data_IF_291514987781
#
_entry.id   IF_291514987781
#
_cell.length_a   1.000
_cell.length_b   1.000
_cell.length_c   1.000
_cell.angle_alpha   90.00
_cell.angle_beta   90.00
_cell.angle_gamma   90.00
#
_symmetry.space_group_name_H-M   'P 1'
#
loop_
_entity.id
_entity.type
_entity.pdbx_description
1 polymer ?
#
# COMPACT_ATOMS: atom_id res chain seq x y z
N UNK A 1 -16.69 -36.74 15.50
CA UNK A 1 -17.18 -35.08 16.58
C UNK A 1 -17.87 -33.99 15.94
N UNK A 2 -18.52 -33.91 16.65
CA UNK A 2 -19.39 -32.89 15.73
C UNK A 2 -19.40 -31.57 15.71
N UNK A 3 -19.20 -30.50 14.81
CA UNK A 3 -18.92 -28.93 14.87
C UNK A 3 -19.16 -27.97 15.97
N UNK A 4 -18.47 -26.95 16.53
CA UNK A 4 -18.77 -26.61 17.64
C UNK A 4 -19.24 -25.32 16.78
N UNK A 5 -20.78 -25.37 18.27
CA UNK A 5 -21.85 -23.94 17.88
C UNK A 5 -21.13 -23.17 17.39
N UNK A 6 -21.48 -22.41 16.50
CA UNK A 6 -21.11 -20.89 16.01
C UNK A 6 -21.29 -20.17 17.33
N UNK A 7 -22.17 -20.25 18.33
CA UNK A 7 -22.35 -19.16 19.11
C UNK A 7 -22.03 -19.63 20.67
N UNK A 8 -20.80 -18.99 21.60
CA UNK A 8 -20.71 -19.43 22.59
C UNK A 8 -22.16 -18.84 23.98
N UNK A 9 -22.80 -19.75 24.26
CA UNK A 9 -23.67 -20.23 24.96
C UNK A 9 -23.57 -18.56 25.90
N UNK A 10 -23.73 -17.73 26.16
CA UNK A 10 -23.80 -16.49 27.58
C UNK A 10 -24.39 -17.05 28.36
N UNK A 11 -24.10 -17.01 29.72
CA UNK A 11 -25.40 -16.44 31.01
C UNK A 11 -26.34 -15.64 30.44
N UNK A 12 -27.91 -15.89 30.79
CA UNK A 12 -28.60 -14.86 30.50
C UNK A 12 -28.55 -14.00 31.65
N UNK A 13 -28.83 -12.78 31.17
CA UNK A 13 -28.56 -11.65 32.55
C UNK A 13 -29.66 -11.39 33.07
N UNK A 14 -29.93 -11.66 34.56
CA UNK A 14 -31.42 -11.34 34.87
C UNK A 14 -31.80 -10.18 35.32
N UNK A 15 -31.31 -9.27 35.25
CA UNK A 15 -31.65 -7.67 35.27
C UNK A 15 -30.63 -7.29 34.82
N UNK A 16 -30.78 -6.08 33.57
CA UNK A 16 -30.25 -5.19 32.90
C UNK A 16 -30.47 -3.26 33.87
N UNK A 17 -29.07 -3.00 34.50
CA UNK A 17 -29.28 -1.52 35.03
C UNK A 17 -28.55 -0.88 33.82
N UNK A 18 -29.73 0.02 33.37
CA UNK A 18 -29.23 1.39 32.89
C UNK A 18 -29.05 2.81 33.37
N UNK A 19 -27.60 3.37 33.31
CA UNK A 19 -27.42 4.26 34.09
C UNK A 19 -28.14 5.56 32.93
N UNK A 20 -28.48 6.20 33.22
CA UNK A 20 -28.98 7.64 32.11
C UNK A 20 -27.94 8.53 31.68
N UNK A 21 -26.92 8.42 32.48
CA UNK A 21 -25.86 9.12 31.94
C UNK A 21 -24.97 8.33 30.92
N UNK A 22 -24.78 7.38 31.07
CA UNK A 22 -23.97 6.43 30.04
C UNK A 22 -25.18 6.20 29.21
N UNK A 23 -26.38 5.91 28.68
CA UNK A 23 -27.33 6.21 28.03
C UNK A 23 -27.13 7.44 27.25
N UNK A 24 -26.80 8.59 27.51
CA UNK A 24 -26.76 9.97 27.32
C UNK A 24 -25.34 9.81 26.25
N UNK A 25 -24.92 10.28 27.17
CA UNK A 25 -22.94 9.28 26.45
C UNK A 25 -23.42 8.76 25.16
N UNK A 26 -23.75 7.43 25.14
CA UNK A 26 -23.97 6.15 24.22
C UNK A 26 -24.41 7.33 23.38
N UNK A 27 -25.70 7.85 23.50
CA UNK A 27 -26.59 8.39 22.24
C UNK A 27 -25.95 9.40 21.76
N UNK A 28 -25.34 10.29 22.61
CA UNK A 28 -24.68 11.70 21.52
C UNK A 28 -23.18 11.53 21.73
N UNK A 29 -22.75 10.36 22.27
CA UNK A 29 -21.35 10.28 21.91
C UNK A 29 -21.00 9.21 20.56
N UNK A 30 -21.70 9.23 19.44
CA UNK A 30 -21.34 8.86 18.60
C UNK A 30 -20.32 9.08 17.55
N UNK A 31 -19.64 10.43 17.50
CA UNK A 31 -18.67 11.25 17.49
C UNK A 31 -16.96 10.95 17.78
N UNK A 32 -17.25 10.66 19.54
CA UNK A 32 -16.26 9.99 20.13
C UNK A 32 -16.19 8.87 20.28
N UNK A 33 -17.22 7.78 20.07
CA UNK A 33 -16.89 6.50 19.77
C UNK A 33 -16.22 6.52 18.72
N UNK A 34 -16.20 7.17 17.22
CA UNK A 34 -15.76 6.68 15.74
C UNK A 34 -14.29 7.09 16.30
N UNK A 35 -14.05 8.56 16.59
CA UNK A 35 -12.67 9.04 16.81
C UNK A 35 -12.20 8.02 17.53
N UNK A 36 -12.09 7.24 18.83
CA UNK A 36 -11.79 6.35 19.79
C UNK A 36 -11.62 5.05 19.03
N UNK A 37 -12.32 4.41 18.16
CA UNK A 37 -12.21 3.63 16.72
C UNK A 37 -10.92 3.58 15.96
N UNK A 38 -10.95 4.68 15.43
CA UNK A 38 -9.80 5.51 15.27
C UNK A 38 -8.49 5.62 15.75
N UNK A 39 -8.80 5.71 17.14
CA UNK A 39 -7.37 5.78 17.53
C UNK A 39 -6.95 4.69 18.17
N UNK A 40 -7.82 3.75 18.49
CA UNK A 40 -7.19 1.65 18.76
C UNK A 40 -7.09 1.48 17.56
N UNK A 41 -7.52 1.65 16.23
CA UNK A 41 -6.79 1.44 15.20
C UNK A 41 -5.60 1.69 14.81
N UNK A 42 -5.35 2.94 14.86
CA UNK A 42 -4.29 3.83 15.25
C UNK A 42 -2.80 2.91 15.94
N UNK A 43 -3.72 2.59 17.26
CA UNK A 43 -2.68 2.56 18.42
C UNK A 43 -2.29 1.09 18.13
N UNK A 44 -2.77 0.14 17.86
CA UNK A 44 -2.49 -1.11 17.30
C UNK A 44 -1.60 -1.32 16.12
N UNK A 45 -2.17 -0.39 15.20
CA UNK A 45 -1.22 -0.50 14.43
C UNK A 45 0.58 -0.03 14.63
N UNK A 46 0.53 0.83 15.50
CA UNK A 46 1.78 1.39 15.97
C UNK A 46 2.11 0.81 16.61
N UNK A 47 1.11 -0.59 17.61
CA UNK A 47 1.72 -1.73 18.50
C UNK A 47 2.58 -2.77 17.84
N UNK A 48 1.94 -3.17 16.38
CA UNK A 48 1.93 -4.10 15.56
C UNK A 48 3.70 -3.61 14.62
N UNK A 49 3.94 -2.09 14.79
CA UNK A 49 4.81 -1.47 13.61
C UNK A 49 5.88 -1.98 14.94
N UNK A 50 5.97 -1.38 16.12
CA UNK A 50 6.85 -1.80 17.05
C UNK A 50 7.28 -3.39 17.14
N UNK A 51 6.77 -4.16 17.36
CA UNK A 51 6.78 -5.22 17.34
C UNK A 51 7.79 -6.13 16.38
N UNK A 52 6.88 -5.70 14.67
CA UNK A 52 7.48 -6.06 14.10
C UNK A 52 9.42 -5.97 13.70
N UNK A 53 9.13 -4.21 14.07
CA UNK A 53 10.43 -3.79 14.42
C UNK A 53 11.50 -4.39 15.16
N UNK A 54 10.83 -4.97 16.06
CA UNK A 54 12.17 -5.39 17.18
C UNK A 54 12.47 -6.54 17.04
N UNK A 55 11.49 -7.96 16.12
CA UNK A 55 11.48 -8.78 16.04
C UNK A 55 12.07 -8.77 14.05
N UNK A 56 12.53 -7.78 13.54
CA UNK A 56 13.44 -7.86 12.58
C UNK A 56 14.74 -7.57 12.62
N UNK A 57 14.85 -6.60 13.93
CA UNK A 57 16.21 -6.25 14.94
C UNK A 57 16.79 -7.33 15.01
N UNK A 58 15.72 -8.34 15.93
CA UNK A 58 16.23 -9.34 16.44
C UNK A 58 17.12 -10.35 15.25
N UNK A 59 15.87 -11.06 14.39
CA UNK A 59 15.80 -11.42 13.37
C UNK A 59 17.70 -11.39 12.42
N UNK A 60 17.90 -9.77 12.18
CA UNK A 60 18.93 -9.24 11.69
C UNK A 60 20.80 -9.59 12.41
N UNK A 61 20.48 -9.09 14.46
CA UNK A 61 21.31 -9.66 14.98
C UNK A 61 22.03 -11.17 15.03
N UNK A 62 20.57 -12.34 14.60
CA UNK A 62 20.75 -13.36 14.67
C UNK A 62 21.70 -13.86 13.48
N UNK A 63 20.73 -13.19 12.70
CA UNK A 63 21.62 -13.37 10.98
C UNK A 63 23.27 -13.13 11.03
N UNK A 64 23.61 -12.19 11.29
CA UNK A 64 24.61 -11.36 11.61
C UNK A 64 25.73 -12.26 12.86
N UNK A 65 24.96 -12.77 14.03
CA UNK A 65 25.91 -13.65 14.68
C UNK A 65 26.24 -15.11 14.05
N UNK A 66 25.20 -15.83 12.72
CA UNK A 66 25.28 -16.98 12.13
C UNK A 66 26.40 -16.78 11.18
N UNK A 67 26.44 -15.33 10.67
CA UNK A 67 27.27 -15.59 9.78
C UNK A 67 28.73 -15.05 10.54
N UNK A 68 29.09 -14.65 11.18
CA UNK A 68 30.07 -14.41 12.10
C UNK A 68 30.51 -15.86 12.84
N UNK A 69 29.50 -16.67 12.97
CA UNK A 69 30.13 -17.74 13.60
C UNK A 69 30.46 -18.87 12.76
N UNK A 70 29.89 -19.09 11.10
CA UNK A 70 30.25 -19.71 9.89
C UNK A 70 31.73 -19.45 9.37
N UNK A 71 32.01 -17.96 9.17
CA UNK A 71 33.30 -17.29 9.31
C UNK A 71 34.45 -17.69 9.97
N UNK A 72 34.17 -17.58 11.86
CA UNK A 72 35.10 -17.87 12.49
C UNK A 72 34.95 -19.30 12.58
N UNK A 73 34.11 -20.24 11.97
CA UNK A 73 34.32 -22.12 12.14
C UNK A 73 35.02 -22.22 10.03
N UNK A 74 35.13 -21.66 9.59
CA UNK A 74 35.71 -21.72 8.01
C UNK A 74 36.85 -21.16 8.31
N UNK A 75 37.61 -20.14 8.76
CA UNK A 75 38.54 -19.52 9.26
C UNK A 75 39.01 -20.80 9.92
N UNK A 76 38.66 -20.98 10.91
CA UNK A 76 39.33 -22.38 11.38
C UNK A 76 39.65 -23.48 11.34
N UNK A 77 38.90 -23.70 10.43
CA UNK A 77 38.75 -24.91 8.87
C UNK A 77 40.30 -24.94 8.34
N UNK A 78 40.17 -23.87 7.86
CA UNK A 78 41.61 -23.45 7.01
C UNK A 78 43.17 -23.32 7.83
N UNK A 79 42.62 -22.99 9.35
CA UNK A 79 44.08 -23.02 10.04
C UNK A 79 44.34 -24.27 10.57
N UNK A 80 43.00 -25.50 10.84
CA UNK A 80 43.45 -26.70 10.80
C UNK A 80 44.06 -27.42 9.59
N UNK A 81 43.84 -27.01 8.87
CA UNK A 81 44.00 -27.45 7.56
C UNK A 81 45.42 -27.09 7.10
N UNK A 82 46.02 -26.23 7.53
CA UNK A 82 47.38 -25.91 7.00
C UNK A 82 48.14 -26.20 8.56
N UNK A 83 47.68 -26.26 9.37
CA UNK A 83 48.23 -26.92 10.65
C UNK A 83 48.82 -28.45 10.07
N UNK A 84 47.78 -29.04 9.55
CA UNK A 84 48.10 -30.51 9.31
C UNK A 84 48.62 -30.36 8.20
N UNK A 85 48.92 -29.87 7.33
CA UNK A 85 49.56 -29.74 6.37
C UNK A 85 50.99 -29.25 6.64
N UNK A 86 51.13 -28.54 7.34
CA UNK A 86 52.62 -28.35 8.28
C UNK A 86 53.09 -29.35 9.01
N UNK A 87 52.36 -30.24 9.78
CA UNK A 87 52.69 -31.35 10.33
C UNK A 87 53.69 -32.02 9.97
N UNK A 88 53.97 -31.96 8.34
CA UNK A 88 55.27 -32.95 8.45
C UNK A 88 56.28 -31.85 7.97
N UNK A 89 56.71 -30.87 8.38
CA UNK A 89 57.94 -29.93 8.09
C UNK A 89 57.79 -28.35 9.18
N UNK A 90 57.74 -28.66 10.27
CA UNK A 90 57.96 -27.52 11.39
C UNK A 90 58.03 -28.30 12.95
N UNK A 91 59.86 -28.49 13.41
CA UNK A 91 60.20 -28.63 14.28
C UNK A 91 61.22 -27.31 14.32
N UNK A 92 60.58 -26.33 14.46
CA UNK A 92 61.91 -24.68 15.32
C UNK A 92 61.01 -23.02 15.32
N UNK A 93 59.60 -23.05 16.15
CA UNK A 93 59.28 -21.49 15.79
C UNK A 93 59.28 -21.03 17.28
N UNK A 94 59.86 -20.75 17.80
CA UNK A 94 60.65 -19.81 19.22
C UNK A 94 59.00 -19.13 19.12
N UNK A 95 59.10 -19.18 20.69
CA UNK A 95 57.75 -18.84 21.97
C UNK A 95 58.83 -17.07 21.26
N UNK A 96 57.79 -16.47 21.40
CA UNK A 96 57.66 -14.62 21.15
C UNK A 96 56.14 -14.50 21.84
N UNK A 97 55.97 -14.06 23.41
CA UNK A 97 55.08 -13.79 24.15
C UNK A 97 55.05 -12.13 23.81
N UNK A 98 54.47 -11.73 23.05
CA UNK A 98 54.21 -10.58 22.58
C UNK A 98 52.31 -10.79 23.60
N UNK A 99 52.83 -10.39 24.53
CA UNK A 99 51.88 -10.17 25.64
C UNK A 99 51.02 -8.89 25.43
N UNK A 100 49.97 -8.76 24.24
CA UNK A 100 49.14 -7.84 24.35
C UNK A 100 48.88 -6.74 25.73
N UNK A 101 49.19 -5.76 25.72
CA UNK A 101 49.43 -5.03 27.00
C UNK A 101 48.18 -4.03 27.25
N UNK A 102 46.98 -4.70 27.58
CA UNK A 102 45.82 -4.53 27.88
C UNK A 102 45.66 -2.78 28.04
N UNK A 103 44.83 -2.16 27.63
CA UNK A 103 44.81 -0.07 27.93
C UNK A 103 44.75 -0.20 29.37
N UNK A 104 45.73 0.16 30.04
CA UNK A 104 45.86 0.47 31.20
C UNK A 104 44.93 1.66 31.42
N UNK A 105 44.52 1.22 32.55
CA UNK A 105 43.29 1.98 33.29
C UNK A 105 43.51 3.33 34.19
N UNK A 106 44.13 3.73 33.59
CA UNK A 106 44.98 5.16 34.27
C UNK A 106 45.67 6.20 33.80
N UNK A 107 44.91 6.87 32.83
CA UNK A 107 45.07 8.58 32.77
C UNK A 107 43.83 9.01 32.88
N UNK A 108 43.47 9.96 33.15
CA UNK A 108 42.42 11.44 33.71
C UNK A 108 42.66 12.32 31.87
N UNK A 109 42.35 11.42 31.05
CA UNK A 109 42.55 12.83 29.67
C UNK A 109 40.59 12.94 29.60
N UNK A 110 39.84 14.12 29.97
CA UNK A 110 39.05 14.34 29.62
C UNK A 110 38.95 14.23 28.07
N UNK A 111 37.60 13.56 27.42
CA UNK A 111 37.77 13.34 26.12
C UNK A 111 37.71 15.04 25.38
N UNK A 112 38.73 14.95 24.33
CA UNK A 112 38.46 16.09 23.62
C UNK A 112 36.74 16.19 22.71
N UNK A 113 36.13 17.24 23.16
CA UNK A 113 34.78 17.20 22.61
C UNK A 113 35.05 17.05 21.30
N UNK A 114 35.18 15.85 20.76
CA UNK A 114 34.93 15.76 19.22
C UNK A 114 33.67 16.04 19.20
N UNK A 115 33.91 17.78 17.84
CA UNK A 115 32.95 18.20 17.72
C UNK A 115 32.20 16.94 16.49
N UNK A 116 30.62 16.51 16.39
CA UNK A 116 29.86 16.15 15.56
C UNK A 116 30.64 16.18 14.30
N UNK A 117 31.25 15.62 13.51
CA UNK A 117 31.90 15.48 12.34
C UNK A 117 30.58 15.15 11.34
N UNK A 118 29.60 16.26 11.41
CA UNK A 118 28.58 15.54 10.20
C UNK A 118 29.47 15.73 8.85
N UNK A 119 30.25 14.60 8.52
CA UNK A 119 30.63 14.35 7.18
C UNK A 119 29.03 13.62 6.35
N UNK A 120 28.42 14.70 6.03
CA UNK A 120 27.48 14.72 5.09
C UNK A 120 28.27 14.42 3.32
N UNK A 121 27.80 13.03 3.42
CA UNK A 121 28.64 12.64 2.54
C UNK A 121 27.15 12.37 1.33
N UNK A 122 27.94 13.78 0.84
CA UNK A 122 26.43 14.15 -0.63
C UNK A 122 27.12 13.26 -1.94
N UNK A 123 26.35 11.97 -2.18
CA UNK A 123 26.43 11.36 -3.32
C UNK A 123 25.22 12.21 -4.01
N UNK A 124 26.17 12.63 -5.36
CA UNK A 124 25.77 13.20 -6.57
C UNK A 124 25.43 12.00 -7.69
N UNK A 125 24.40 11.44 -7.55
CA UNK A 125 23.62 10.62 -8.63
C UNK A 125 24.49 11.39 -10.25
N UNK A 126 24.81 11.11 -10.47
CA UNK A 126 25.10 12.19 -12.46
C UNK A 126 24.44 11.44 -13.14
N UNK A 127 23.74 10.57 -12.51
CA UNK A 127 22.55 10.08 -13.84
C UNK A 127 21.52 10.57 -13.73
N UNK A 128 21.03 11.42 -12.87
CA UNK A 128 19.32 11.98 -12.60
C UNK A 128 19.23 13.23 -13.03
N UNK A 129 19.09 13.39 -14.25
CA UNK A 129 18.93 14.55 -14.59
C UNK A 129 17.07 14.66 -14.36
N UNK A 130 16.52 15.74 -13.42
CA UNK A 130 15.04 15.99 -13.09
C UNK A 130 15.32 17.10 -14.02
N UNK A 131 14.65 17.80 -14.61
CA UNK A 131 14.11 18.83 -15.27
C UNK A 131 13.01 19.21 -14.83
N UNK A 132 13.55 20.62 -14.02
CA UNK A 132 12.25 20.77 -14.05
C UNK A 132 11.57 22.18 -15.01
N UNK A 133 10.08 22.04 -15.21
CA UNK A 133 9.65 22.66 -15.96
C UNK A 133 9.08 24.01 -15.20
N UNK A 134 8.89 25.17 -14.89
CA UNK A 134 8.29 26.13 -14.92
C UNK A 134 7.01 26.53 -15.56
N UNK A 135 6.03 25.90 -15.22
CA UNK A 135 4.62 26.36 -15.97
C UNK A 135 4.26 27.46 -15.24
N UNK A 136 3.48 28.57 -16.20
CA UNK A 136 2.66 29.92 -15.62
C UNK A 136 1.47 29.26 -15.40
N UNK A 137 0.86 29.04 -14.43
CA UNK A 137 -0.05 28.25 -13.89
C UNK A 137 -1.33 30.00 -13.88
N UNK A 138 -2.70 30.66 -14.37
CA UNK A 138 -3.01 31.29 -13.54
C UNK A 138 -4.13 31.04 -12.39
N UNK A 139 -4.27 31.98 -11.74
CA UNK A 139 -4.93 31.58 -10.13
C UNK A 139 -6.29 32.33 -10.33
N UNK A 140 -7.02 31.30 -10.43
CA UNK A 140 -8.66 31.68 -10.78
C UNK A 140 -9.01 31.14 -9.21
N UNK A 141 -10.10 31.61 -8.57
CA UNK A 141 -11.30 31.50 -7.62
C UNK A 141 -11.70 30.30 -8.04
N UNK A 142 -11.37 29.67 -8.85
CA UNK A 142 -11.98 28.04 -9.17
C UNK A 142 -11.13 27.25 -9.28
N UNK A 143 -9.74 27.68 -9.45
CA UNK A 143 -8.25 26.63 -9.17
C UNK A 143 -7.31 27.28 -10.08
N UNK A 144 -6.33 26.61 -10.36
CA UNK A 144 -5.30 26.50 -10.81
C UNK A 144 -5.65 26.60 -12.55
N UNK A 145 -5.38 26.90 -13.70
CA UNK A 145 -6.07 26.83 -14.95
C UNK A 145 -4.44 26.92 -15.45
N UNK A 146 -3.99 26.27 -16.37
CA UNK A 146 -2.81 25.85 -17.04
C UNK A 146 -3.08 26.76 -18.22
N UNK A 147 -2.38 27.89 -18.87
CA UNK A 147 -2.66 28.81 -19.86
C UNK A 147 -2.23 28.32 -20.69
N UNK A 148 -3.32 27.84 -22.18
CA UNK A 148 -2.57 27.42 -23.03
C UNK A 148 -2.41 28.88 -23.85
N UNK A 149 -1.07 28.89 -24.31
CA UNK A 149 -0.68 30.00 -25.22
C UNK A 149 -0.76 29.38 -26.69
N UNK A 150 -1.71 30.77 -27.60
CA UNK A 150 -1.90 30.85 -28.40
C UNK A 150 -2.81 29.97 -29.57
N UNK A 151 -4.15 29.77 -29.95
CA UNK A 151 -4.92 30.09 -31.45
C UNK A 151 -5.90 30.87 -30.76
N UNK A 152 -5.95 32.29 -31.19
CA UNK A 152 -6.62 33.34 -31.49
C UNK A 152 -7.99 32.25 -32.39
N UNK A 153 -9.07 32.16 -32.37
CA UNK A 153 -10.72 32.09 -33.23
C UNK A 153 -11.62 32.65 -33.18
N UNK A 154 -11.79 33.57 -33.21
CA UNK A 154 -13.15 34.69 -32.58
C UNK A 154 -14.59 33.78 -33.45
N UNK A 155 -15.61 33.32 -32.46
CA UNK A 155 -17.05 32.77 -33.52
C UNK A 155 -17.78 32.89 -32.31
N UNK A 156 -18.26 34.59 -32.31
CA UNK A 156 -19.54 34.58 -31.34
C UNK A 156 -20.46 33.99 -31.46
N UNK A 157 -22.21 33.47 -31.01
CA UNK A 157 -23.47 33.45 -30.86
C UNK A 157 -23.88 32.45 -30.28
N UNK A 158 -24.40 33.02 -29.32
CA UNK A 158 -25.82 33.58 -28.40
C UNK A 158 -27.06 32.51 -28.25
N UNK A 159 -27.96 32.77 -27.65
CA UNK A 159 -28.97 32.38 -27.25
C UNK A 159 -29.72 31.16 -27.06
N UNK A 160 -29.89 30.86 -25.67
CA UNK A 160 -31.24 30.01 -25.32
C UNK A 160 -32.13 29.41 -26.36
N UNK A 161 -32.97 28.48 -25.94
CA UNK A 161 -34.61 28.11 -25.40
C UNK A 161 -34.64 26.70 -25.16
N UNK A 162 -35.74 27.08 -23.81
CA UNK A 162 -36.37 26.20 -23.22
C UNK A 162 -37.72 25.74 -24.22
N UNK A 163 -38.04 24.48 -23.54
CA UNK A 163 -39.57 24.17 -23.68
C UNK A 163 -39.96 23.43 -25.50
N UNK A 164 -40.78 22.25 -25.18
CA UNK A 164 -41.58 21.41 -23.76
C UNK A 164 -42.04 19.98 -24.95
N UNK A 165 -42.81 19.35 -24.18
CA UNK A 165 -43.88 18.89 -24.77
C UNK A 165 -43.54 17.58 -26.26
N UNK A 166 -44.01 16.11 -25.87
CA UNK A 166 -44.71 15.51 -26.24
C UNK A 166 -45.35 14.37 -26.00
N UNK A 167 -46.90 13.58 -25.42
CA UNK A 167 -46.87 12.45 -25.21
C UNK A 167 -47.80 12.32 -26.80
N UNK A 168 -48.32 10.67 -27.18
CA UNK A 168 -49.22 10.17 -27.14
C UNK A 168 -48.59 9.18 -28.24
N UNK A 169 -49.60 7.93 -28.16
CA UNK A 169 -50.27 6.98 -28.97
C UNK A 169 -49.05 5.82 -28.75
N UNK A 170 -49.22 4.45 -28.46
CA UNK A 170 -50.44 3.52 -28.39
C UNK A 170 -50.53 2.73 -30.11
N UNK A 171 -50.00 1.46 -30.09
CA UNK A 171 -50.53 0.14 -30.49
C UNK A 171 -49.69 -0.01 -32.26
N UNK A 172 -49.36 -0.82 -32.07
CA UNK A 172 -48.54 -1.67 -33.61
C UNK A 172 -48.32 -3.12 -33.31
N UNK A 173 -49.44 -3.81 -32.78
CA UNK A 173 -49.03 -5.39 -33.16
C UNK A 173 -48.90 -5.89 -34.21
N UNK A 174 -47.89 -7.03 -34.67
CA UNK A 174 -47.67 -7.72 -35.90
C UNK A 174 -45.82 -8.08 -36.07
N UNK A 175 -45.17 -8.47 -34.71
CA UNK A 175 -43.95 -9.74 -35.10
C UNK A 175 -44.10 -10.73 -34.16
N UNK A 176 -45.20 -11.29 -33.82
CA UNK A 176 -45.25 -12.78 -32.87
C UNK A 176 -44.75 -14.02 -33.53
N UNK A 177 -44.32 -14.09 -34.77
CA UNK A 177 -44.11 -14.89 -35.48
C UNK A 177 -42.62 -15.49 -35.66
N UNK A 178 -41.57 -15.18 -35.64
CA UNK A 178 -40.56 -15.77 -35.79
C UNK A 178 -39.34 -15.85 -34.77
N UNK A 179 -40.62 -14.93 -33.12
CA UNK A 179 -39.77 -15.38 -31.71
C UNK A 179 -40.19 -16.84 -31.43
N UNK A 180 -41.05 -17.37 -31.88
CA UNK A 180 -41.36 -19.09 -31.22
C UNK A 180 -40.54 -19.94 -32.10
N UNK A 181 -39.86 -19.91 -33.50
CA UNK A 181 -38.74 -20.55 -33.69
C UNK A 181 -37.96 -20.55 -33.42
N UNK A 182 -36.97 -19.84 -32.59
CA UNK A 182 -35.99 -19.23 -32.11
C UNK A 182 -36.17 -20.24 -30.50
N UNK A 183 -36.83 -19.73 -29.88
CA UNK A 183 -37.06 -20.44 -28.45
C UNK A 183 -37.18 -22.05 -28.37
N UNK A 184 -37.66 -22.68 -29.79
CA UNK A 184 -37.45 -23.57 -29.67
C UNK A 184 -36.14 -24.57 -29.94
N UNK A 185 -35.01 -23.92 -30.44
CA UNK A 185 -33.74 -24.23 -30.48
C UNK A 185 -32.80 -24.34 -28.96
N UNK A 186 -33.48 -22.85 -28.01
CA UNK A 186 -32.98 -22.53 -27.05
C UNK A 186 -33.44 -23.59 -25.66
N UNK A 187 -34.08 -24.35 -26.06
CA UNK A 187 -34.83 -25.40 -24.50
C UNK A 187 -33.67 -26.54 -24.38
N UNK A 188 -32.42 -26.74 -25.44
CA UNK A 188 -31.74 -27.54 -25.28
C UNK A 188 -30.44 -27.17 -24.67
N UNK A 189 -29.95 -25.97 -24.34
CA UNK A 189 -28.88 -25.19 -24.06
C UNK A 189 -29.04 -25.35 -22.39
N UNK A 190 -28.12 -25.91 -21.29
CA UNK A 190 -28.27 -25.51 -20.03
C UNK A 190 -28.28 -24.35 -19.62
N UNK A 191 -29.73 -23.95 -19.05
CA UNK A 191 -30.17 -22.98 -17.81
C UNK A 191 -28.95 -22.14 -17.26
N UNK A 192 -27.75 -20.96 -17.81
CA UNK A 192 -26.89 -20.34 -17.15
C UNK A 192 -27.47 -20.14 -15.98
N UNK A 193 -26.87 -20.12 -14.43
CA UNK A 193 -26.90 -20.04 -13.18
C UNK A 193 -27.51 -18.10 -12.99
N UNK A 194 -28.32 -18.05 -12.47
CA UNK A 194 -28.79 -16.42 -12.29
C UNK A 194 -26.98 -15.70 -12.01
N UNK A 195 -26.63 -15.20 -11.98
CA UNK A 195 -25.46 -14.39 -11.48
C UNK A 195 -25.86 -13.77 -10.59
N UNK A 196 -25.47 -14.57 -8.97
CA UNK A 196 -25.60 -13.83 -7.94
C UNK A 196 -25.02 -12.50 -7.77
N UNK A 197 -25.71 -11.44 -7.75
CA UNK A 197 -25.13 -10.20 -7.70
C UNK A 197 -24.13 -10.13 -6.10
N UNK A 198 -23.36 -9.97 -6.12
CA UNK A 198 -22.18 -10.13 -5.18
C UNK A 198 -21.81 -8.38 -5.80
N UNK A 199 -21.63 -7.37 -4.46
CA UNK A 199 -21.41 -6.19 -4.74
C UNK A 199 -19.70 -6.80 -4.51
N UNK A 200 -19.34 -6.00 -5.99
CA UNK A 200 -17.65 -6.01 -6.17
C UNK A 200 -17.10 -5.36 -4.55
N UNK A 201 -16.09 -6.36 -4.42
CA UNK A 201 -14.97 -5.53 -3.47
C UNK A 201 -14.48 -3.99 -3.45
N UNK A 202 -14.31 -3.61 -2.60
CA UNK A 202 -13.77 -2.40 -2.27
C UNK A 202 -12.67 -2.25 -3.55
N UNK A 203 -11.44 -3.02 -3.79
CA UNK A 203 -10.46 -3.63 -4.39
C UNK A 203 -10.71 -3.31 -5.91
N UNK A 204 -11.83 -4.53 -6.35
CA UNK A 204 -12.29 -4.91 -7.50
C UNK A 204 -13.06 -3.46 -8.12
N UNK A 205 -14.24 -2.39 -7.27
CA UNK A 205 -14.76 -1.54 -7.49
C UNK A 205 -13.59 -0.28 -7.86
N UNK A 206 -12.91 0.00 -7.03
CA UNK A 206 -11.28 0.73 -7.21
C UNK A 206 -10.84 0.43 -8.82
N UNK A 207 -10.35 -0.83 -9.29
CA UNK A 207 -10.12 -1.58 -10.53
C UNK A 207 -11.21 -1.41 -11.55
N UNK A 208 -12.38 -1.25 -11.47
CA UNK A 208 -13.41 -1.27 -12.25
C UNK A 208 -13.25 0.19 -12.76
N UNK A 209 -13.22 1.40 -11.67
CA UNK A 209 -13.15 2.27 -11.88
C UNK A 209 -11.88 2.98 -12.51
N UNK A 210 -10.58 2.42 -12.50
CA UNK A 210 -9.86 3.20 -12.88
C UNK A 210 -10.38 2.40 -14.48
N UNK A 211 -10.23 1.39 -15.09
CA UNK A 211 -10.86 0.92 -16.00
C UNK A 211 -11.73 1.80 -16.84
N UNK A 212 -12.76 1.93 -16.06
CA UNK A 212 -13.74 2.71 -17.18
C UNK A 212 -13.47 4.19 -17.65
N UNK A 213 -12.00 4.52 -16.77
CA UNK A 213 -11.64 5.92 -16.92
C UNK A 213 -10.74 5.94 -17.91
N UNK A 214 -9.85 5.05 -18.16
CA UNK A 214 -9.01 4.66 -18.76
C UNK A 214 -9.98 4.97 -20.34
N UNK A 215 -10.85 3.12 -20.65
CA UNK A 215 -11.88 3.46 -21.37
C UNK A 215 -12.40 4.88 -22.00
N UNK A 216 -13.11 5.68 -21.12
CA UNK A 216 -13.81 6.99 -20.96
C UNK A 216 -12.54 8.08 -22.09
N UNK A 217 -11.73 7.68 -21.55
CA UNK A 217 -10.33 8.90 -21.62
C UNK A 217 -9.93 8.15 -23.16
N UNK A 218 -9.73 6.85 -23.46
CA UNK A 218 -9.03 6.16 -25.30
C UNK A 218 -10.51 6.84 -25.68
N UNK A 219 -11.55 6.84 -25.42
CA UNK A 219 -12.84 7.27 -26.22
C UNK A 219 -13.06 8.34 -26.77
N UNK A 220 -12.72 9.01 -25.64
CA UNK A 220 -12.57 11.25 -25.44
C UNK A 220 -11.17 11.65 -26.72
N UNK A 221 -10.16 10.86 -26.27
CA UNK A 221 -9.18 10.63 -27.46
C UNK A 221 -9.20 10.96 -28.64
N UNK A 222 -10.00 9.24 -29.11
CA UNK A 222 -10.70 8.93 -30.53
C UNK A 222 -11.19 9.67 -30.70
N UNK A 223 -12.49 10.51 -29.95
CA UNK A 223 -13.26 11.59 -30.66
C UNK A 223 -12.37 13.05 -30.97
N UNK A 224 -11.56 13.46 -29.91
CA UNK A 224 -10.39 14.71 -30.70
C UNK A 224 -9.92 14.35 -31.79
N UNK A 225 -9.26 13.11 -32.00
CA UNK A 225 -8.43 13.03 -33.49
C UNK A 225 -7.38 13.12 -32.97
N UNK A 226 -6.84 12.81 -31.78
CA UNK A 226 -5.49 12.96 -30.87
C UNK A 226 -4.60 11.39 -31.25
N UNK A 227 -4.84 10.51 -32.44
CA UNK A 227 -4.58 9.65 -32.77
C UNK A 227 -4.21 9.28 -33.95
N UNK A 228 -3.67 10.13 -34.69
CA UNK A 228 -3.06 10.47 -36.02
C UNK A 228 -1.78 11.23 -35.82
N UNK A 229 -0.60 10.50 -34.83
CA UNK A 229 0.79 11.12 -34.93
C UNK A 229 1.33 9.90 -34.44
#
# INVERSE_FOLDING_TARGET
>A
MPPPSKRRKTSAVDEITFDDKDRTDFLTGFRRRKQARIRHAQEVAAQKEKEERQRERRELRERRKRDLERHVAEVNAILRKQSSENEYGDRNGSSDEDEWSGLSEDETATPPREAPIRREDEYVDEDKYTTVTVSEVGITRDGFEEARSGSSDDGKGDEDKEKESRQSAVNGRGKLSEKIKREAKEKQRPKKKKKKFRYETKAERKLGRIKDRMRKSAKAKARRGENNA
#
